data_IF_363717013630
#
_entry.id   IF_363717013630
#
_cell.length_a   1.000
_cell.length_b   1.000
_cell.length_c   1.000
_cell.angle_alpha   90.00
_cell.angle_beta   90.00
_cell.angle_gamma   90.00
#
_symmetry.space_group_name_H-M   'P 1'
#
loop_
_entity.id
_entity.type
_entity.pdbx_description
1 polymer ?
#
# COMPACT_ATOMS: atom_id res chain seq x y z
N UNK A 1 -4.11 -31.94 -3.67
CA UNK A 1 -4.85 -31.23 -4.49
C UNK A 1 -3.97 -29.95 -4.80
N UNK A 2 -3.42 -29.82 -5.80
CA UNK A 2 -2.40 -28.75 -6.27
C UNK A 2 -2.95 -27.42 -6.25
N UNK A 3 -2.64 -26.34 -5.50
CA UNK A 3 -3.21 -25.03 -5.43
C UNK A 3 -2.75 -24.11 -6.60
N UNK A 4 -3.43 -24.10 -8.14
CA UNK A 4 -3.27 -23.21 -9.24
C UNK A 4 -3.01 -21.76 -8.79
N UNK A 5 -1.05 -21.59 -8.78
CA UNK A 5 -0.74 -20.23 -8.63
C UNK A 5 -0.98 -19.68 -9.75
N UNK A 6 -2.03 -18.91 -10.18
CA UNK A 6 -2.26 -18.38 -10.69
C UNK A 6 -1.62 -17.06 -11.23
N UNK A 7 -0.93 -17.13 -12.58
CA UNK A 7 0.44 -16.93 -13.09
C UNK A 7 -0.51 -15.18 -13.43
N UNK A 8 -0.53 -14.17 -12.23
CA UNK A 8 -1.16 -12.73 -12.93
C UNK A 8 -0.17 -12.30 -14.06
N UNK A 9 -0.91 -12.12 -15.24
CA UNK A 9 -0.60 -11.82 -16.14
C UNK A 9 0.15 -10.43 -16.23
N UNK A 10 1.54 -10.06 -17.28
CA UNK A 10 2.15 -8.84 -16.87
C UNK A 10 1.26 -7.35 -16.79
N UNK A 11 0.13 -7.22 -17.84
CA UNK A 11 -0.61 -6.24 -17.70
C UNK A 11 -2.03 -6.51 -16.39
N UNK A 12 -2.18 -7.43 -15.81
CA UNK A 12 -2.45 -7.38 -14.41
C UNK A 12 -1.83 -6.73 -13.30
N UNK A 13 -0.41 -6.40 -13.42
CA UNK A 13 0.30 -6.50 -12.12
C UNK A 13 0.49 -4.72 -12.60
N UNK A 14 -0.30 -3.59 -13.14
CA UNK A 14 0.73 -2.30 -13.76
C UNK A 14 -1.00 -1.77 -14.17
N UNK A 15 -1.77 -1.14 -13.92
CA UNK A 15 -2.58 0.03 -13.95
C UNK A 15 -1.78 1.62 -14.74
N UNK A 16 -2.17 1.92 -16.25
CA UNK A 16 -1.36 2.97 -16.83
C UNK A 16 -2.82 4.38 -16.33
N UNK A 17 -2.50 5.31 -15.94
CA UNK A 17 -3.56 6.58 -15.59
C UNK A 17 -2.24 7.28 -16.08
N UNK A 18 -3.02 8.72 -16.72
CA UNK A 18 -2.30 9.60 -17.63
C UNK A 18 -0.78 9.29 -18.56
N UNK A 19 -1.12 8.14 -19.25
CA UNK A 19 0.52 7.61 -19.58
C UNK A 19 1.46 7.31 -18.91
N UNK A 20 1.26 6.95 -17.01
CA UNK A 20 2.24 6.72 -16.43
C UNK A 20 1.85 5.25 -15.92
N UNK A 21 2.61 4.40 -15.56
CA UNK A 21 2.61 3.28 -15.12
C UNK A 21 2.41 3.62 -13.58
N UNK A 22 1.30 2.71 -13.39
CA UNK A 22 1.27 2.35 -11.62
C UNK A 22 1.37 0.84 -11.26
N UNK A 23 1.90 0.56 -10.32
CA UNK A 23 1.80 -1.03 -9.86
C UNK A 23 0.22 -1.41 -9.10
N UNK A 24 -0.10 -2.30 -9.66
CA UNK A 24 -1.49 -2.83 -8.56
C UNK A 24 -1.31 -3.36 -6.82
N UNK A 25 -2.05 -3.45 -6.31
CA UNK A 25 -2.42 -4.14 -5.34
C UNK A 25 -2.13 -5.16 -5.79
N UNK A 26 -1.18 -5.96 -4.54
CA UNK A 26 -0.60 -7.43 -4.45
C UNK A 26 -1.84 -7.86 -4.60
N UNK A 27 -2.73 -9.20 -5.21
CA UNK A 27 -3.69 -9.78 -5.49
C UNK A 27 -3.81 -11.42 -4.50
N UNK A 28 -2.48 -11.34 -3.90
CA UNK A 28 -2.04 -11.92 -2.93
C UNK A 28 -2.41 -11.72 -1.56
N UNK A 29 -2.90 -10.27 -1.42
CA UNK A 29 -3.41 -10.16 -0.10
C UNK A 29 -4.72 -10.25 0.72
N UNK A 30 -4.73 -10.82 1.91
CA UNK A 30 -6.68 -10.92 1.97
C UNK A 30 -7.00 -10.00 2.34
N UNK A 31 -7.94 -9.57 2.08
CA UNK A 31 -9.13 -8.36 1.63
C UNK A 31 -9.18 -7.91 2.57
N UNK A 32 -9.29 -8.66 4.33
CA UNK A 32 -9.32 -7.76 5.72
C UNK A 32 -8.14 -6.91 5.57
N UNK A 33 -7.15 -7.27 5.09
CA UNK A 33 -5.81 -7.01 5.06
C UNK A 33 -5.56 -5.42 4.29
N UNK A 34 -6.09 -5.85 2.91
CA UNK A 34 -5.99 -4.90 1.96
C UNK A 34 -7.24 -3.85 2.64
N UNK A 35 -8.16 -3.93 3.29
CA UNK A 35 -9.65 -2.41 3.62
C UNK A 35 -8.67 -1.74 4.54
N UNK A 36 -7.91 -2.60 5.58
CA UNK A 36 -7.46 -1.73 6.05
C UNK A 36 -5.90 -0.76 6.10
N UNK A 37 -5.27 -1.54 5.11
CA UNK A 37 -4.02 -0.99 4.58
C UNK A 37 -4.78 0.46 3.55
N UNK A 38 -6.15 0.35 2.89
CA UNK A 38 -6.60 1.50 2.30
C UNK A 38 -7.40 2.07 2.90
N UNK A 39 -7.80 1.94 4.24
CA UNK A 39 -8.29 3.14 5.33
C UNK A 39 -7.30 3.91 6.09
N UNK A 40 -6.38 3.02 6.06
CA UNK A 40 -4.93 4.19 6.63
C UNK A 40 -4.29 5.33 5.77
N UNK A 41 -4.66 4.59 4.54
CA UNK A 41 -4.33 5.19 2.87
C UNK A 41 -5.48 6.73 3.02
N UNK A 42 -6.80 6.28 3.39
CA UNK A 42 -7.89 7.45 2.94
C UNK A 42 -7.57 8.50 4.22
N UNK A 43 -7.21 7.81 5.80
CA UNK A 43 -6.74 8.84 6.20
C UNK A 43 -5.06 9.54 6.24
N UNK A 44 -4.72 9.09 5.90
CA UNK A 44 -3.34 9.65 4.99
C UNK A 44 -3.26 10.78 4.34
N UNK A 45 -4.79 10.50 3.27
CA UNK A 45 -4.22 11.33 2.31
C UNK A 45 -5.18 12.78 2.60
N UNK A 46 -6.43 12.83 3.61
CA UNK A 46 -7.08 13.79 3.78
C UNK A 46 -6.32 14.23 4.83
N UNK A 47 -5.29 14.29 5.66
CA UNK A 47 -4.38 14.29 6.53
C UNK A 47 -3.33 15.64 5.70
N UNK A 48 -3.02 14.77 4.63
CA UNK A 48 -1.65 15.69 3.37
C UNK A 48 -2.94 17.05 3.15
N UNK A 49 -3.81 17.21 3.01
CA UNK A 49 -4.80 17.82 2.34
C UNK A 49 -4.87 18.86 3.42
N UNK A 50 -5.14 18.48 4.67
CA UNK A 50 -5.55 18.97 5.94
C UNK A 50 -4.03 19.89 6.15
N UNK A 51 -3.08 18.94 6.59
CA UNK A 51 -1.76 19.49 6.47
C UNK A 51 -1.21 20.89 5.75
N UNK A 52 -1.61 20.59 4.32
CA UNK A 52 -1.45 21.57 3.43
C UNK A 52 -2.44 22.76 3.37
N UNK A 53 -3.44 22.90 3.78
CA UNK A 53 -4.20 24.36 4.52
C UNK A 53 -3.48 24.64 5.17
N UNK A 54 -3.22 24.32 6.23
CA UNK A 54 -2.86 24.85 8.09
C UNK A 54 -1.45 25.01 7.62
N UNK A 55 -0.77 24.51 6.30
CA UNK A 55 1.04 24.97 6.33
C UNK A 55 1.78 24.55 7.30
N UNK A 56 0.95 23.04 7.91
CA UNK A 56 2.14 22.90 9.10
C UNK A 56 2.77 21.72 8.14
N UNK A 57 4.09 21.61 8.56
CA UNK A 57 4.98 20.83 7.06
C UNK A 57 5.02 19.88 8.36
N UNK A 58 5.23 19.62 9.48
CA UNK A 58 5.35 18.21 10.62
C UNK A 58 4.56 17.23 10.60
N UNK A 59 3.20 18.00 10.36
CA UNK A 59 1.91 17.09 10.25
C UNK A 59 1.82 16.39 8.68
N UNK A 60 2.14 17.87 7.70
CA UNK A 60 2.62 17.12 6.20
C UNK A 60 3.37 15.76 6.07
N UNK A 61 4.60 16.15 6.81
CA UNK A 61 5.48 15.29 6.98
C UNK A 61 5.07 13.84 7.65
N UNK A 62 4.28 13.70 8.61
CA UNK A 62 3.76 12.46 9.39
C UNK A 62 2.65 11.55 8.22
N UNK A 63 1.72 12.76 7.48
CA UNK A 63 0.94 12.38 6.94
C UNK A 63 1.25 11.90 5.21
N UNK A 64 2.36 12.21 5.09
CA UNK A 64 2.65 11.60 3.72
C UNK A 64 3.41 10.36 4.11
N UNK A 65 4.20 9.71 5.07
CA UNK A 65 4.69 8.95 6.08
C UNK A 65 3.81 7.90 5.67
N UNK A 66 2.86 8.00 6.04
CA UNK A 66 1.36 7.28 6.75
C UNK A 66 1.01 6.93 5.09
N UNK A 67 0.72 7.64 4.24
CA UNK A 67 0.46 7.31 2.47
C UNK A 67 1.66 6.84 2.08
N UNK A 68 2.87 6.65 2.32
CA UNK A 68 3.61 6.22 2.10
C UNK A 68 3.97 4.29 2.17
N UNK A 69 3.88 4.02 3.48
CA UNK A 69 3.63 2.67 4.44
C UNK A 69 2.67 2.15 3.87
N UNK A 70 1.51 2.56 3.85
CA UNK A 70 0.43 1.94 3.18
C UNK A 70 0.20 1.58 2.20
N UNK A 71 0.77 2.27 1.19
CA UNK A 71 1.60 1.33 -0.21
C UNK A 71 2.45 0.88 -0.10
N UNK A 72 3.60 1.08 0.16
CA UNK A 72 4.14 -0.54 0.61
C UNK A 72 3.52 -1.39 1.12
N UNK A 73 3.23 -1.47 1.70
CA UNK A 73 1.96 -2.66 2.36
C UNK A 73 1.28 -2.84 1.22
N UNK A 74 0.28 -2.09 0.56
CA UNK A 74 -0.66 -3.06 -0.61
C UNK A 74 0.68 -3.02 -1.82
N UNK A 75 1.42 -3.33 -1.94
CA UNK A 75 2.82 -3.44 -2.91
C UNK A 75 2.84 -2.55 -4.20
N UNK A 76 2.45 -1.12 -3.76
CA UNK A 76 2.21 0.03 -4.79
C UNK A 76 3.29 0.56 -5.20
N UNK A 77 4.28 0.37 -4.06
CA UNK A 77 5.49 1.09 -3.93
C UNK A 77 6.81 -0.40 -3.56
N UNK A 78 7.88 0.32 -3.24
CA UNK A 78 8.81 -0.87 -3.22
C UNK A 78 9.02 -2.06 -3.44
N UNK A 79 9.56 -3.05 -3.53
CA UNK A 79 9.79 -4.41 -4.44
C UNK A 79 8.62 -4.65 -4.80
N UNK A 80 8.84 -5.11 -5.99
CA UNK A 80 8.43 -5.53 -7.01
C UNK A 80 7.31 -6.89 -6.60
N UNK A 81 6.22 -7.05 -6.47
CA UNK A 81 5.58 -8.38 -5.26
C UNK A 81 5.86 -9.48 -6.35
N UNK A 82 5.67 -9.54 -7.35
CA UNK A 82 5.80 -10.71 -8.41
C UNK A 82 7.41 -11.35 -8.59
N UNK A 83 8.04 -10.43 -7.95
CA UNK A 83 9.53 -11.15 -7.89
C UNK A 83 10.23 -11.75 -6.50
N UNK A 84 8.60 -11.26 -5.05
CA UNK A 84 9.09 -11.76 -3.89
C UNK A 84 8.12 -13.11 -3.79
N UNK A 85 8.60 -14.11 -2.78
CA UNK A 85 7.60 -14.89 -2.49
C UNK A 85 6.42 -14.84 -1.75
N UNK A 86 5.46 -15.39 -1.51
CA UNK A 86 4.00 -14.69 -0.83
C UNK A 86 3.79 -14.65 0.40
N UNK A 87 4.90 -15.61 0.78
CA UNK A 87 4.97 -15.24 2.64
C UNK A 87 6.00 -14.02 3.22
N UNK A 88 6.60 -13.64 2.28
CA UNK A 88 7.34 -12.56 2.46
C UNK A 88 6.57 -11.16 1.63
N UNK A 89 5.35 -11.20 0.86
CA UNK A 89 4.41 -10.19 0.86
C UNK A 89 3.96 -10.01 1.88
N UNK A 90 3.13 -11.13 2.18
CA UNK A 90 2.25 -10.87 3.30
C UNK A 90 2.56 -10.14 4.23
N UNK A 91 4.12 -10.84 4.72
CA UNK A 91 4.75 -10.17 6.21
C UNK A 91 5.04 -8.93 5.78
N UNK A 92 5.57 -8.33 4.79
CA UNK A 92 5.58 -6.90 4.30
C UNK A 92 3.95 -6.13 4.79
N UNK A 93 2.56 -6.37 4.15
CA UNK A 93 1.31 -6.01 4.21
C UNK A 93 1.44 -5.77 5.66
N UNK A 94 1.45 -6.88 6.75
CA UNK A 94 1.72 -7.31 8.13
C UNK A 94 2.61 -6.66 8.90
N UNK A 95 3.54 -6.64 8.44
CA UNK A 95 4.82 -5.21 9.13
C UNK A 95 4.24 -3.67 8.66
N UNK A 96 3.58 -3.40 7.52
CA UNK A 96 2.99 -2.20 7.47
C UNK A 96 1.60 -1.64 8.18
N UNK A 97 1.50 -2.74 8.16
CA UNK A 97 -0.13 -2.34 8.90
C UNK A 97 0.18 -2.22 10.23
N UNK A 98 0.93 -3.03 10.81
CA UNK A 98 1.33 -2.44 12.37
C UNK A 98 2.08 -1.12 12.49
N UNK A 99 2.86 -0.90 11.33
CA UNK A 99 3.56 0.01 11.81
C UNK A 99 2.26 1.42 11.51
N UNK A 100 1.43 1.49 10.66
CA UNK A 100 0.31 2.40 10.39
C UNK A 100 -0.77 2.35 12.04
N UNK A 101 -0.75 1.33 12.75
CA UNK A 101 -1.71 1.07 13.82
C UNK A 101 -0.73 1.83 15.07
N UNK A 102 0.67 1.57 14.90
CA UNK A 102 1.21 2.68 15.92
C UNK A 102 1.35 3.99 15.83
N UNK A 103 1.15 4.72 14.79
CA UNK A 103 0.83 5.74 14.52
C UNK A 103 -0.61 6.59 14.84
N UNK A 104 -1.59 5.52 14.96
CA UNK A 104 -2.56 6.29 15.47
C UNK A 104 -2.60 6.41 17.15
N UNK A 105 -2.02 5.89 18.36
CA UNK A 105 -1.79 5.85 19.48
C UNK A 105 -0.72 6.77 19.81
#
# INVERSE_FOLDING_TARGET
>A
MTSDKESVSEDDRRLIIDGRRWRRTDPCLPDALVQQLKSHLGRGRSAVRRARSDNDTAALARARHRVDVAKHGLGERGQEWWSSAEADRLARAEGALRELDALED
#
